data_IF_481010100399
#
_entry.id   IF_481010100399
#
_cell.length_a   1.000
_cell.length_b   1.000
_cell.length_c   1.000
_cell.angle_alpha   90.00
_cell.angle_beta   90.00
_cell.angle_gamma   90.00
#
_symmetry.space_group_name_H-M   'P 1'
#
loop_
_entity.id
_entity.type
_entity.pdbx_description
1 polymer ?
#
# COMPACT_ATOMS: atom_id res chain seq x y z
N UNK A 1 15.11 -11.38 -8.76
CA UNK A 1 15.36 -11.18 -7.30
C UNK A 1 14.51 -11.42 -6.21
N UNK A 2 14.82 -11.84 -5.13
CA UNK A 2 13.95 -12.37 -3.88
C UNK A 2 14.37 -10.96 -3.30
N UNK A 3 13.29 -10.36 -3.80
CA UNK A 3 12.94 -8.68 -3.02
C UNK A 3 12.93 -8.46 -1.67
N UNK A 4 12.08 -9.44 -0.90
CA UNK A 4 11.89 -9.54 0.39
C UNK A 4 13.27 -10.06 1.03
N UNK A 5 13.83 -10.36 0.45
CA UNK A 5 15.40 -10.39 1.06
C UNK A 5 16.28 -9.46 0.78
N UNK A 6 16.36 -8.81 0.36
CA UNK A 6 16.96 -7.38 0.02
C UNK A 6 16.00 -6.18 1.11
N UNK A 7 15.14 -6.44 1.58
CA UNK A 7 14.20 -5.45 2.36
C UNK A 7 14.81 -5.87 3.65
N UNK A 8 14.32 -7.20 3.66
CA UNK A 8 15.31 -7.71 4.96
C UNK A 8 16.79 -7.58 5.34
N UNK A 9 17.32 -7.72 4.85
CA UNK A 9 18.98 -7.31 4.74
C UNK A 9 19.00 -6.57 5.09
N UNK A 10 18.19 -5.02 4.48
CA UNK A 10 18.23 -3.61 4.83
C UNK A 10 17.70 -3.37 6.12
N UNK A 11 16.44 -3.85 6.19
CA UNK A 11 15.79 -3.34 7.87
C UNK A 11 17.08 -4.32 9.18
N UNK A 12 17.52 -5.02 8.75
CA UNK A 12 18.55 -5.71 9.50
C UNK A 12 19.85 -4.66 10.12
N UNK A 13 20.10 -4.48 8.90
CA UNK A 13 21.68 -3.73 9.07
C UNK A 13 20.84 -1.80 9.58
N UNK A 14 20.17 -1.79 9.46
CA UNK A 14 19.26 0.00 10.18
C UNK A 14 18.18 -0.43 10.37
N UNK A 15 18.38 -1.05 11.88
CA UNK A 15 16.74 -0.86 12.45
C UNK A 15 15.96 -0.31 12.63
N UNK A 16 16.46 1.23 12.48
CA UNK A 16 15.35 2.49 12.18
C UNK A 16 14.63 2.46 11.35
N UNK A 17 14.68 1.52 10.23
CA UNK A 17 14.27 2.00 8.78
C UNK A 17 13.15 1.79 9.03
N UNK A 18 11.56 1.80 8.24
CA UNK A 18 10.71 1.46 8.54
C UNK A 18 9.96 0.75 6.66
N UNK A 19 9.42 -0.14 7.09
CA UNK A 19 8.90 -0.25 5.38
C UNK A 19 7.42 -0.50 5.81
N UNK A 20 6.44 -0.69 4.30
CA UNK A 20 5.19 -0.55 4.21
C UNK A 20 5.14 0.77 3.31
N UNK A 21 3.64 0.95 3.39
CA UNK A 21 3.15 2.17 2.62
C UNK A 21 2.62 3.39 3.61
N UNK A 22 2.67 4.60 3.27
CA UNK A 22 1.77 5.41 4.06
C UNK A 22 0.32 5.46 3.41
N UNK A 23 -0.62 5.12 4.41
CA UNK A 23 -2.19 5.02 4.24
C UNK A 23 -2.75 6.09 4.62
N UNK A 24 -3.50 6.98 3.56
CA UNK A 24 -4.50 7.86 3.86
C UNK A 24 -5.49 7.03 4.04
N UNK A 25 -6.59 7.63 5.09
CA UNK A 25 -8.12 7.43 5.18
C UNK A 25 -8.55 8.68 4.78
N UNK A 26 -9.59 8.11 3.79
CA UNK A 26 -10.19 9.33 3.17
C UNK A 26 -11.70 9.35 2.97
N UNK A 27 -12.37 8.61 4.30
CA UNK A 27 -13.55 7.86 4.46
C UNK A 27 -14.00 7.71 5.70
N UNK A 28 -14.70 8.38 6.69
CA UNK A 28 -15.21 8.37 7.94
C UNK A 28 -16.67 7.93 8.19
N UNK A 29 -16.93 7.78 9.31
CA UNK A 29 -18.32 7.64 10.01
C UNK A 29 -18.39 6.19 10.15
N UNK A 30 -17.65 5.12 9.84
CA UNK A 30 -18.03 3.56 10.13
C UNK A 30 -16.73 3.17 10.71
N UNK A 31 -16.05 3.31 11.46
CA UNK A 31 -14.71 2.48 12.99
C UNK A 31 -15.10 1.18 12.60
N UNK A 32 -16.14 0.79 12.40
CA UNK A 32 -15.77 -1.00 12.70
C UNK A 32 -15.77 -1.21 11.31
N UNK A 33 -16.02 -0.75 10.05
CA UNK A 33 -15.70 -1.08 8.23
C UNK A 33 -14.48 -0.63 8.22
N UNK A 34 -13.78 0.17 9.01
CA UNK A 34 -12.10 1.07 8.50
C UNK A 34 -11.48 -0.64 9.52
N UNK A 35 -12.08 -0.88 10.48
CA UNK A 35 -11.08 -1.96 11.28
C UNK A 35 -11.21 -3.27 10.46
N UNK A 36 -11.84 -3.48 9.87
CA UNK A 36 -12.19 -4.52 9.42
C UNK A 36 -11.71 -4.54 7.92
N UNK A 37 -11.41 -3.25 7.37
CA UNK A 37 -10.96 -3.11 6.25
C UNK A 37 -9.19 -3.03 6.91
N UNK A 38 -8.45 -2.44 7.83
CA UNK A 38 -7.19 -2.59 7.87
C UNK A 38 -7.03 -4.19 8.57
N UNK A 39 -7.67 -4.93 9.24
CA UNK A 39 -8.44 -6.36 9.35
C UNK A 39 -7.40 -7.69 7.97
N UNK A 40 -8.23 -7.08 7.06
CA UNK A 40 -8.52 -7.54 6.09
C UNK A 40 -6.77 -7.48 4.92
N UNK A 41 -6.82 -5.90 5.14
CA UNK A 41 -5.22 -5.86 4.58
C UNK A 41 -4.13 -6.46 5.35
N UNK A 42 -4.31 -6.38 6.72
CA UNK A 42 -2.91 -6.67 7.52
C UNK A 42 -2.91 -8.75 7.19
N UNK A 43 -4.11 -9.10 7.35
CA UNK A 43 -4.21 -10.62 7.09
C UNK A 43 -3.59 -11.05 5.75
N UNK A 44 -4.32 -10.74 4.87
CA UNK A 44 -3.34 -10.69 3.56
C UNK A 44 -2.38 -10.86 3.01
N UNK A 45 -1.95 -9.17 3.35
CA UNK A 45 -0.22 -9.14 3.24
C UNK A 45 0.98 -9.80 4.31
N UNK A 46 0.55 -10.17 5.90
CA UNK A 46 0.96 -11.39 6.24
C UNK A 46 0.89 -12.91 5.49
N UNK A 47 -0.03 -13.30 5.16
CA UNK A 47 0.09 -14.37 4.58
C UNK A 47 0.64 -14.52 2.75
N UNK A 48 0.44 -13.34 2.33
CA UNK A 48 0.94 -13.71 0.85
C UNK A 48 2.88 -13.57 1.06
N UNK A 49 3.37 -12.95 2.63
CA UNK A 49 5.16 -12.62 2.89
C UNK A 49 5.20 -14.13 2.76
N UNK A 50 4.22 -14.85 4.45
CA UNK A 50 4.87 -16.41 4.78
C UNK A 50 5.26 -17.00 3.27
N UNK A 51 4.04 -17.06 2.44
CA UNK A 51 3.88 -17.79 1.20
C UNK A 51 4.80 -17.49 0.15
N UNK A 52 5.13 -16.18 -0.32
CA UNK A 52 6.04 -16.10 -1.35
C UNK A 52 7.13 -16.65 -0.99
N UNK A 53 7.94 -15.76 0.25
CA UNK A 53 9.08 -15.51 0.90
C UNK A 53 9.91 -16.76 1.99
N UNK A 54 9.29 -17.85 2.25
CA UNK A 54 9.43 -18.28 3.19
C UNK A 54 9.30 -17.87 4.81
N UNK A 55 8.73 -16.81 4.54
CA UNK A 55 8.37 -15.93 6.38
C UNK A 55 7.83 -16.04 7.21
N UNK A 56 8.14 -17.72 7.42
CA UNK A 56 7.69 -18.65 8.32
C UNK A 56 7.78 -18.18 10.16
N UNK A 57 8.73 -17.08 10.01
CA UNK A 57 8.58 -16.18 11.31
C UNK A 57 8.42 -14.63 11.71
N UNK A 58 7.27 -13.98 10.25
CA UNK A 58 6.77 -13.26 10.00
C UNK A 58 7.71 -11.94 10.26
N UNK A 59 9.05 -12.49 10.14
CA UNK A 59 9.99 -10.94 10.02
C UNK A 59 10.10 -10.10 9.60
N UNK A 60 9.54 -9.86 8.16
CA UNK A 60 8.88 -8.62 7.50
C UNK A 60 7.55 -7.95 7.96
N UNK A 61 6.61 -8.92 8.37
CA UNK A 61 5.09 -8.33 9.16
C UNK A 61 6.20 -8.16 9.81
N UNK A 62 6.21 -8.69 10.99
CA UNK A 62 6.44 -7.77 12.33
C UNK A 62 6.90 -6.27 12.27
N UNK A 63 7.72 -5.98 11.18
CA UNK A 63 8.00 -4.64 10.85
C UNK A 63 7.62 -3.88 10.22
N UNK A 64 6.38 -3.98 9.79
CA UNK A 64 5.27 -3.16 8.62
C UNK A 64 4.89 -1.97 9.88
N UNK A 65 5.08 -0.32 8.77
CA UNK A 65 4.71 0.53 9.49
C UNK A 65 3.81 0.83 8.48
N UNK A 66 2.34 0.75 8.55
CA UNK A 66 1.42 1.91 7.75
C UNK A 66 1.27 2.93 7.59
N UNK A 67 1.45 3.88 8.87
CA UNK A 67 1.59 4.97 9.23
C UNK A 67 0.37 5.98 8.71
N UNK A 68 -0.95 5.02 9.19
CA UNK A 68 -2.10 5.80 8.67
C UNK A 68 -2.12 7.09 8.83
N UNK A 69 -2.70 7.97 8.36
CA UNK A 69 -2.65 9.40 8.28
C UNK A 69 -4.64 9.29 8.57
N UNK A 70 -4.77 9.62 9.69
CA UNK A 70 -6.30 9.98 10.35
C UNK A 70 -6.60 10.85 10.53
N UNK A 71 -7.30 12.21 9.95
CA UNK A 71 -7.64 13.70 9.77
C UNK A 71 -8.79 13.94 9.23
N UNK A 72 -9.44 14.10 9.70
CA UNK A 72 -11.44 14.40 9.76
C UNK A 72 -11.08 15.34 8.43
N UNK A 73 -10.02 16.21 7.98
CA UNK A 73 -9.73 16.63 6.96
C UNK A 73 -9.69 16.26 5.55
N UNK A 74 -9.36 15.14 5.98
CA UNK A 74 -9.01 13.66 4.42
C UNK A 74 -10.55 13.02 4.01
N UNK A 75 -11.83 14.00 5.00
CA UNK A 75 -12.80 13.13 4.38
C UNK A 75 -13.15 13.43 2.77
N UNK A 76 -13.55 12.64 2.12
CA UNK A 76 -13.75 12.42 0.36
C UNK A 76 -12.18 13.43 -0.26
N UNK A 77 -11.31 13.59 0.41
CA UNK A 77 -10.63 14.02 -0.21
C UNK A 77 -9.86 13.16 -1.76
N UNK A 78 -9.14 14.19 -2.27
CA UNK A 78 -8.69 13.71 -3.92
C UNK A 78 -7.62 13.37 -3.57
N UNK A 79 -7.33 12.54 -5.17
CA UNK A 79 -5.91 12.37 -5.22
C UNK A 79 -4.38 13.21 -5.13
N UNK A 80 -5.10 14.43 -5.48
CA UNK A 80 -4.20 15.67 -5.50
C UNK A 80 -4.06 15.85 -4.49
N UNK A 81 -5.10 16.25 -3.45
CA UNK A 81 -5.02 16.75 -2.27
C UNK A 81 -4.20 15.67 -1.23
N UNK A 82 -4.33 14.28 -1.47
CA UNK A 82 -3.80 13.11 -0.82
C UNK A 82 -2.22 12.99 -1.09
N UNK A 83 -2.06 13.53 -2.47
CA UNK A 83 -0.24 13.64 -3.34
C UNK A 83 0.51 14.94 -2.27
N UNK A 84 -0.42 16.08 -2.18
CA UNK A 84 0.01 17.68 -1.73
C UNK A 84 0.65 17.26 0.00
N UNK A 85 0.03 16.11 0.13
CA UNK A 85 0.11 16.04 1.72
C UNK A 85 1.02 14.65 2.09
N UNK A 86 0.75 13.71 0.78
CA UNK A 86 2.17 13.01 0.61
C UNK A 86 3.41 13.58 0.87
N UNK A 87 3.43 14.42 -0.40
CA UNK A 87 5.04 14.80 -0.74
C UNK A 87 4.81 15.92 0.71
N UNK A 88 4.29 16.70 1.26
CA UNK A 88 4.79 17.53 2.16
C UNK A 88 5.08 16.04 3.71
N UNK A 89 4.98 14.90 3.59
CA UNK A 89 4.92 14.17 4.18
C UNK A 89 5.99 13.47 4.20
N UNK A 90 6.73 13.35 2.94
CA UNK A 90 7.78 13.10 2.00
C UNK A 90 9.10 13.64 2.69
N UNK A 91 8.67 15.11 2.31
CA UNK A 91 9.87 16.23 2.49
C UNK A 91 10.47 15.80 4.24
N UNK A 92 9.32 16.29 4.89
CA UNK A 92 9.75 16.16 6.84
C UNK A 92 10.65 14.71 7.21
N UNK A 93 9.91 13.43 6.13
CA UNK A 93 10.36 11.77 6.54
C UNK A 93 11.76 11.28 5.68
N UNK A 94 11.83 11.63 5.09
CA UNK A 94 12.63 11.16 3.81
C UNK A 94 13.93 11.35 4.44
N UNK A 95 14.34 12.07 5.26
CA UNK A 95 15.86 12.70 5.64
C UNK A 95 16.69 11.22 6.12
N UNK A 96 16.48 10.44 7.53
CA UNK A 96 17.53 9.58 7.90
C UNK A 96 16.85 8.15 7.32
N UNK A 97 15.62 7.91 6.94
CA UNK A 97 15.19 6.99 6.89
C UNK A 97 14.52 6.95 4.97
N UNK A 98 15.35 7.74 4.10
CA UNK A 98 15.12 7.34 3.02
C UNK A 98 15.98 5.91 2.40
N UNK A 99 14.96 5.05 1.94
CA UNK A 99 15.75 3.63 1.13
C UNK A 99 14.88 3.97 -0.23
N UNK A 100 15.83 3.78 -1.31
CA UNK A 100 15.34 4.10 -2.59
C UNK A 100 14.87 2.29 -2.73
N UNK A 101 14.94 1.77 -2.69
CA UNK A 101 14.45 0.49 -2.46
C UNK A 101 12.98 0.13 -1.59
N UNK A 102 12.43 1.49 -0.79
CA UNK A 102 11.26 1.26 -0.57
C UNK A 102 10.18 1.91 -1.48
N UNK A 103 8.86 1.41 -1.84
CA UNK A 103 8.07 2.21 -2.55
C UNK A 103 7.06 3.18 -1.33
N UNK A 104 7.36 3.16 -0.34
CA UNK A 104 7.07 4.09 0.94
C UNK A 104 7.32 5.86 0.83
N UNK A 105 8.26 6.33 -0.27
CA UNK A 105 8.71 7.72 -0.32
C UNK A 105 8.36 7.70 -1.81
N UNK A 106 7.81 6.47 -2.69
CA UNK A 106 7.36 6.78 -4.01
C UNK A 106 5.78 6.90 -4.43
N UNK A 107 5.06 6.25 -3.29
CA UNK A 107 3.77 6.40 -4.18
C UNK A 107 3.12 6.21 -2.30
N UNK A 108 1.60 6.73 -1.93
CA UNK A 108 0.87 6.37 -0.84
C UNK A 108 -0.37 5.42 -1.24
N UNK A 109 -1.13 5.41 -0.30
CA UNK A 109 -2.43 4.45 -0.83
C UNK A 109 -3.57 4.97 0.10
N UNK A 110 -4.07 5.61 -0.79
CA UNK A 110 -5.23 6.34 -1.03
C UNK A 110 -6.75 5.27 -0.42
N UNK A 111 -7.18 5.18 0.91
CA UNK A 111 -8.65 4.36 1.03
C UNK A 111 -9.79 5.56 0.92
N UNK A 112 -10.62 5.54 0.18
CA UNK A 112 -11.88 5.99 -0.11
C UNK A 112 -12.96 5.58 0.01
N UNK A 113 -14.12 6.04 0.26
CA UNK A 113 -15.42 5.13 0.38
C UNK A 113 -15.64 4.11 -0.84
N UNK A 114 -15.63 4.23 -1.81
CA UNK A 114 -14.91 2.97 -3.16
C UNK A 114 -13.96 2.07 -3.03
N UNK A 115 -12.85 1.62 -2.24
CA UNK A 115 -11.89 1.14 -1.60
C UNK A 115 -12.28 0.42 -0.75
N UNK A 116 -12.96 1.14 0.53
CA UNK A 116 -13.46 0.34 1.50
C UNK A 116 -14.62 -0.42 1.19
N UNK A 117 -15.54 -0.35 0.08
CA UNK A 117 -16.67 -1.08 0.15
C UNK A 117 -16.23 -2.32 -1.12
N UNK A 118 -15.18 -1.87 -1.59
CA UNK A 118 -14.80 -3.21 -2.84
C UNK A 118 -13.87 -4.28 -2.17
N UNK A 119 -13.02 -3.90 -1.12
CA UNK A 119 -12.71 -4.65 0.10
C UNK A 119 -13.56 -5.52 0.89
N UNK A 120 -14.39 -4.70 1.41
CA UNK A 120 -15.55 -5.41 2.35
C UNK A 120 -16.60 -6.22 1.99
N UNK A 121 -16.95 -5.96 0.48
CA UNK A 121 -18.05 -6.50 -0.44
C UNK A 121 -18.02 -7.22 -1.24
N UNK A 122 -16.54 -6.96 -1.96
CA UNK A 122 -16.68 -7.60 -3.41
C UNK A 122 -15.14 -8.30 -3.23
N UNK A 123 -14.40 -8.05 -2.87
CA UNK A 123 -12.92 -9.11 -2.43
C UNK A 123 -13.72 -10.49 -1.71
N UNK A 124 -12.58 -11.87 -2.15
CA UNK A 124 -12.98 -12.88 -1.57
C UNK A 124 -12.16 -12.66 -0.17
N UNK A 125 -12.43 -13.31 0.91
CA UNK A 125 -12.07 -13.56 2.23
C UNK A 125 -10.07 -13.24 2.35
N UNK A 126 -9.92 -12.73 3.16
CA UNK A 126 -7.92 -12.39 3.37
C UNK A 126 -7.14 -13.43 2.83
N UNK A 127 -7.75 -14.61 2.90
CA UNK A 127 -7.32 -16.07 2.72
C UNK A 127 -7.01 -16.24 1.73
N UNK A 128 -7.37 -15.94 1.11
CA UNK A 128 -7.88 -16.18 -0.46
C UNK A 128 -7.44 -15.19 -1.62
N UNK A 129 -6.59 -15.67 -2.46
CA UNK A 129 -5.71 -14.77 -3.49
C UNK A 129 -6.91 -14.02 -4.67
N UNK A 130 -6.86 -12.78 -4.27
CA UNK A 130 -8.02 -11.91 -5.50
C UNK A 130 -7.42 -11.86 -6.97
N UNK A 131 -7.37 -13.33 -7.69
CA UNK A 131 -6.89 -13.03 -9.01
C UNK A 131 -7.20 -11.95 -10.02
N UNK A 132 -8.78 -11.17 -9.77
CA UNK A 132 -9.41 -10.38 -9.96
C UNK A 132 -9.51 -8.79 -9.72
N UNK A 133 -8.66 -8.71 -8.48
CA UNK A 133 -8.17 -7.44 -7.59
C UNK A 133 -9.69 -7.04 -7.88
N UNK A 134 -10.76 -7.84 -7.29
CA UNK A 134 -12.35 -7.50 -6.54
C UNK A 134 -11.86 -6.54 -5.78
N UNK A 135 -11.45 -6.57 -4.82
CA UNK A 135 -10.71 -5.40 -3.29
C UNK A 135 -9.51 -4.78 -3.94
N UNK A 136 -9.80 -3.23 -4.37
CA UNK A 136 -8.63 -2.99 -4.32
C UNK A 136 -8.23 -1.18 -3.44
N UNK A 137 -7.59 -0.40 -3.83
CA UNK A 137 -6.95 0.24 -3.38
C UNK A 137 -6.86 1.57 -4.23
N UNK A 138 -6.50 3.17 -3.93
CA UNK A 138 -5.71 3.85 -4.79
C UNK A 138 -4.65 4.19 -4.33
N UNK A 139 -3.46 3.99 -5.47
CA UNK A 139 -2.28 4.19 -5.52
C UNK A 139 -2.00 5.65 -5.78
N UNK A 140 -1.14 6.44 -5.00
CA UNK A 140 -1.22 7.93 -5.37
C UNK A 140 0.36 8.13 -5.35
N UNK A 141 0.67 8.09 -6.64
CA UNK A 141 2.03 8.70 -7.00
C UNK A 141 2.62 9.88 -6.79
N UNK A 142 4.06 9.87 -6.10
CA UNK A 142 4.24 11.47 -5.97
C UNK A 142 5.09 11.90 -6.86
N UNK A 143 5.48 11.50 -7.89
CA UNK A 143 5.87 12.30 -9.21
C UNK A 143 4.94 12.40 -10.17
N UNK A 144 3.82 11.46 -10.46
CA UNK A 144 2.34 11.89 -11.63
C UNK A 144 1.71 12.43 -11.37
N UNK A 145 1.17 13.51 -12.49
CA UNK A 145 0.49 14.14 -12.43
C UNK A 145 -1.39 13.87 -12.61
N UNK A 146 -1.38 12.41 -12.97
CA UNK A 146 -2.58 11.66 -13.36
C UNK A 146 -3.09 11.62 -12.17
N UNK A 147 -4.37 10.89 -12.61
CA UNK A 147 -5.10 10.26 -11.30
C UNK A 147 -4.67 9.09 -10.77
N UNK A 148 -5.44 8.88 -9.33
CA UNK A 148 -4.68 7.64 -8.80
C UNK A 148 -4.93 5.94 -9.82
N UNK A 149 -3.93 5.76 -9.59
CA UNK A 149 -4.20 3.96 -10.43
C UNK A 149 -5.17 3.14 -8.83
N UNK A 150 -6.06 2.44 -9.52
CA UNK A 150 -6.57 1.17 -8.69
C UNK A 150 -5.72 -0.01 -8.43
N UNK A 151 -5.10 -0.14 -7.57
CA UNK A 151 -4.36 -1.43 -7.36
C UNK A 151 -5.39 -2.77 -6.57
N UNK A 152 -5.16 -3.66 -7.35
CA UNK A 152 -5.90 -4.66 -6.21
C UNK A 152 -5.22 -4.94 -5.03
N UNK A 153 -5.17 -5.11 -4.10
CA UNK A 153 -4.83 -5.30 -2.11
C UNK A 153 -3.82 -6.89 -2.52
N UNK A 154 -3.70 -7.57 -3.06
CA UNK A 154 -3.36 -8.86 -3.85
C UNK A 154 -2.39 -8.52 -4.64
N UNK A 155 -2.46 -7.33 -4.87
CA UNK A 155 -1.22 -6.71 -5.75
C UNK A 155 -0.16 -5.94 -5.13
N UNK A 156 -0.32 -5.64 -4.05
CA UNK A 156 0.42 -4.43 -3.57
C UNK A 156 1.89 -4.50 -3.35
N UNK A 157 2.26 -5.95 -2.83
CA UNK A 157 3.27 -6.91 -2.06
C UNK A 157 3.23 -8.12 -2.59
N UNK A 158 4.76 -9.07 -2.40
CA UNK A 158 5.58 -7.83 -2.90
C UNK A 158 6.15 -7.51 -4.26
N UNK A 159 5.12 -7.65 -5.61
CA UNK A 159 5.30 -7.27 -6.83
C UNK A 159 5.19 -5.41 -6.94
N UNK A 160 4.68 -4.89 -5.86
CA UNK A 160 5.07 -3.13 -5.92
C UNK A 160 6.54 -2.82 -5.91
N UNK A 161 7.48 -4.19 -5.35
CA UNK A 161 9.13 -3.81 -5.39
C UNK A 161 10.15 -4.33 -6.66
N UNK A 162 9.19 -5.39 -7.17
CA UNK A 162 10.11 -6.03 -8.57
C UNK A 162 9.75 -4.67 -9.28
N UNK A 163 8.45 -4.05 -9.30
CA UNK A 163 8.30 -3.29 -10.29
C UNK A 163 8.26 -1.80 -10.50
N UNK A 164 8.77 -1.07 -8.87
CA UNK A 164 9.69 0.01 -9.10
C UNK A 164 10.64 0.04 -10.25
N UNK A 165 11.15 -1.38 -10.49
CA UNK A 165 12.61 -1.25 -11.19
C UNK A 165 12.17 -0.69 -12.83
N UNK A 166 10.77 -1.60 -13.11
CA UNK A 166 10.05 -1.82 -14.14
C UNK A 166 9.59 -0.55 -14.95
N UNK A 167 9.14 0.41 -13.70
CA UNK A 167 8.18 1.76 -14.11
C UNK A 167 6.77 1.75 -13.87
N UNK A 168 6.52 2.44 -13.47
CA UNK A 168 4.74 2.71 -13.34
C UNK A 168 3.77 2.67 -13.77
N UNK A 169 4.26 3.16 -15.26
CA UNK A 169 3.32 2.84 -16.35
C UNK A 169 3.15 1.20 -16.50
N UNK A 170 3.49 0.19 -15.81
CA UNK A 170 3.39 -1.13 -15.45
C UNK A 170 1.84 -1.05 -15.15
N UNK A 171 1.68 -0.55 -14.10
CA UNK A 171 0.79 -0.39 -13.00
C UNK A 171 -0.12 0.25 -13.56
N UNK A 172 -0.10 1.28 -14.62
CA UNK A 172 -1.37 2.20 -14.49
C UNK A 172 -2.60 2.04 -15.80
N UNK A 173 -3.78 1.22 -14.87
CA UNK A 173 -4.90 1.25 -15.98
C UNK A 173 -5.56 1.96 -16.37
N UNK A 174 -6.36 2.71 -17.41
CA UNK A 174 -6.69 3.85 -17.60
C UNK A 174 -8.16 3.71 -16.60
N UNK A 175 -8.39 5.20 -16.08
CA UNK A 175 -9.42 5.62 -14.98
C UNK A 175 -10.53 4.66 -15.08
N UNK A 176 -10.73 3.94 -14.12
CA UNK A 176 -11.71 2.80 -14.11
C UNK A 176 -11.34 1.75 -14.23
N UNK A 177 -10.32 0.83 -14.80
CA UNK A 177 -10.13 0.04 -14.09
C UNK A 177 -8.86 -0.62 -13.01
N UNK A 178 -9.15 -1.65 -12.92
CA UNK A 178 -8.44 -1.97 -11.61
C UNK A 178 -6.74 -3.15 -12.01
N UNK A 179 -5.73 -2.47 -11.52
CA UNK A 179 -4.49 -3.18 -11.99
C UNK A 179 -4.24 -4.50 -11.23
N UNK A 180 -4.16 -5.66 -12.16
CA UNK A 180 -3.99 -7.37 -11.83
C UNK A 180 -2.78 -7.54 -12.93
N UNK A 181 -1.62 -6.85 -12.44
CA UNK A 181 -0.24 -7.19 -13.21
C UNK A 181 0.20 -8.67 -13.28
#
# INVERSE_FOLDING_TARGET
>A
MDDCWEIRERLQREPCLKWGFVIYQCTYGDDDAWDRFMHYLNTHFRLTLEEENNDTDHGLFSRIDWNVQEDSSLDNATSEEVRDRFSKWVEENQGQNFFPGTARFQACVRVNKHALYSVLNKAPPPEKWDTWGKGYVGLVLLNESDEECSVGIAYLVPRIFVLMDCGWDTFTMPAGKVATP
#
